data_IF_371959691395
#
_entry.id   IF_371959691395
#
_cell.length_a   1.000
_cell.length_b   1.000
_cell.length_c   1.000
_cell.angle_alpha   90.00
_cell.angle_beta   90.00
_cell.angle_gamma   90.00
#
_symmetry.space_group_name_H-M   'P 1'
#
loop_
_entity.id
_entity.type
_entity.pdbx_description
1 polymer ?
#
# COMPACT_ATOMS: atom_id res chain seq x y z
N UNK A 1 22.86 -5.06 -36.22
CA UNK A 1 22.56 -6.07 -34.91
C UNK A 1 21.89 -5.16 -34.14
N UNK A 2 20.53 -4.94 -33.89
CA UNK A 2 20.18 -3.58 -33.37
C UNK A 2 19.52 -4.16 -31.87
N UNK A 3 19.54 -2.78 -30.61
CA UNK A 3 19.29 -2.63 -29.52
C UNK A 3 19.54 -1.58 -29.14
N UNK A 4 19.11 -0.13 -29.42
CA UNK A 4 19.68 0.96 -28.72
C UNK A 4 18.35 1.45 -29.06
N UNK A 5 17.03 1.18 -28.51
CA UNK A 5 15.62 1.56 -28.39
C UNK A 5 14.72 0.96 -27.03
N UNK A 6 15.17 1.97 -25.86
CA UNK A 6 13.84 1.66 -25.27
C UNK A 6 14.32 2.89 -24.41
N UNK A 7 14.76 4.23 -24.66
CA UNK A 7 14.24 5.44 -23.67
C UNK A 7 13.13 5.78 -24.53
N UNK A 8 11.89 6.08 -24.10
CA UNK A 8 10.48 6.70 -24.20
C UNK A 8 9.58 5.93 -23.85
N UNK A 9 9.35 5.57 -22.82
CA UNK A 9 7.34 6.33 -22.35
C UNK A 9 7.65 5.63 -21.03
N UNK A 10 6.73 6.78 -20.59
CA UNK A 10 6.04 6.81 -19.20
C UNK A 10 6.91 7.28 -17.84
N UNK A 11 7.13 8.41 -17.88
CA UNK A 11 6.21 9.61 -16.38
C UNK A 11 4.86 9.05 -16.47
N UNK A 12 5.03 7.98 -15.65
CA UNK A 12 3.53 7.52 -15.29
C UNK A 12 3.25 6.14 -14.48
N UNK A 13 4.50 5.81 -13.52
CA UNK A 13 4.51 5.35 -12.47
C UNK A 13 5.70 5.14 -11.77
N UNK A 14 5.90 5.63 -10.59
CA UNK A 14 6.53 5.51 -9.79
C UNK A 14 6.60 3.73 -9.35
N UNK A 15 7.80 3.01 -8.91
CA UNK A 15 7.58 2.19 -8.35
C UNK A 15 8.53 1.33 -9.63
N UNK A 16 9.91 1.03 -9.64
CA UNK A 16 10.49 -0.01 -9.89
C UNK A 16 12.34 0.44 -9.67
N UNK A 17 12.17 1.17 -7.99
CA UNK A 17 13.55 1.08 -7.16
C UNK A 17 14.21 -0.15 -6.99
N UNK A 18 14.32 -0.75 -8.44
CA UNK A 18 15.49 -2.35 -7.61
C UNK A 18 16.68 -1.65 -7.30
N UNK A 19 16.73 -1.57 -6.41
CA UNK A 19 18.29 -1.43 -5.54
C UNK A 19 18.81 -2.50 -5.19
N UNK A 20 19.52 -3.12 -5.15
CA UNK A 20 20.35 -3.68 -5.07
C UNK A 20 19.88 -5.45 -4.27
N UNK A 21 19.74 -5.96 -5.33
CA UNK A 21 20.17 -7.53 -4.26
C UNK A 21 21.70 -7.77 -4.85
N UNK A 22 22.46 -6.68 -3.78
CA UNK A 22 23.99 -7.75 -3.40
C UNK A 22 23.27 -8.55 -2.11
N UNK A 23 23.67 -9.97 -2.89
CA UNK A 23 23.55 -11.18 -2.23
C UNK A 23 23.55 -11.08 -1.00
N UNK A 24 22.70 -11.36 -0.30
CA UNK A 24 22.04 -11.87 1.51
C UNK A 24 21.96 -12.89 1.38
N UNK A 25 21.87 -13.56 1.90
CA UNK A 25 21.79 -15.33 2.18
C UNK A 25 20.00 -15.60 2.02
N UNK A 26 19.77 -16.89 1.61
CA UNK A 26 18.14 -17.00 1.27
C UNK A 26 17.38 -16.68 2.43
N UNK A 27 17.58 -16.42 4.18
CA UNK A 27 17.19 -15.71 4.61
C UNK A 27 16.79 -14.10 4.31
N UNK A 28 17.33 -13.57 3.98
CA UNK A 28 17.27 -12.08 3.24
C UNK A 28 16.32 -12.20 2.22
N UNK A 29 16.54 -12.68 1.27
CA UNK A 29 15.69 -13.27 0.54
C UNK A 29 14.43 -13.46 0.72
N UNK A 30 14.18 -14.46 1.29
CA UNK A 30 12.72 -14.79 2.09
C UNK A 30 11.90 -13.48 2.44
N UNK A 31 12.80 -12.54 3.55
CA UNK A 31 12.59 -11.32 4.83
C UNK A 31 12.14 -10.16 3.66
N UNK A 32 12.67 -10.02 2.29
CA UNK A 32 12.36 -9.07 1.56
C UNK A 32 11.32 -9.18 0.89
N UNK A 33 10.52 -10.57 0.09
CA UNK A 33 9.91 -11.18 -0.03
C UNK A 33 8.47 -10.66 0.69
N UNK A 34 8.53 -11.16 2.09
CA UNK A 34 8.02 -10.83 2.81
C UNK A 34 7.34 -9.44 3.21
N UNK A 35 8.72 -8.44 3.19
CA UNK A 35 8.24 -7.07 3.27
C UNK A 35 7.46 -6.70 2.01
N UNK A 36 8.30 -7.05 0.83
CA UNK A 36 6.89 -6.75 -0.45
C UNK A 36 5.65 -7.20 -0.84
N UNK A 37 5.07 -8.64 0.28
CA UNK A 37 4.13 -8.85 -0.13
C UNK A 37 3.03 -7.80 0.62
N UNK A 38 3.86 -7.70 1.86
CA UNK A 38 3.47 -6.81 3.05
C UNK A 38 2.45 -5.29 2.90
N UNK A 39 4.15 -4.75 1.66
CA UNK A 39 4.09 -3.45 1.07
C UNK A 39 2.78 -3.44 0.21
N UNK A 40 2.37 -4.41 -0.47
CA UNK A 40 1.24 -4.14 -1.39
C UNK A 40 -0.02 -4.96 -0.81
N UNK A 41 -0.08 -5.16 0.24
CA UNK A 41 -1.37 -5.24 1.33
C UNK A 41 -1.43 -4.24 2.08
N UNK A 42 -0.44 -3.56 2.13
CA UNK A 42 -0.89 -1.94 2.52
C UNK A 42 -1.37 -1.12 1.72
N UNK A 43 -0.75 -0.98 0.57
CA UNK A 43 -1.12 -0.39 -0.75
C UNK A 43 -2.85 -0.26 -1.18
N UNK A 44 -2.99 -2.03 -0.61
CA UNK A 44 -4.37 -2.16 -1.17
C UNK A 44 -4.88 -1.52 -0.16
N UNK A 45 -5.06 -1.78 1.06
CA UNK A 45 -5.57 -1.14 2.26
C UNK A 45 -6.10 0.63 2.17
N UNK A 46 -4.69 1.48 1.73
CA UNK A 46 -5.07 2.44 1.45
C UNK A 46 -6.01 2.92 0.09
N UNK A 47 -6.14 2.24 -0.69
CA UNK A 47 -6.62 2.60 -1.48
C UNK A 47 -7.78 2.48 -1.01
N UNK A 48 -8.54 1.41 -0.64
CA UNK A 48 -9.61 0.91 -0.05
C UNK A 48 -9.82 2.18 1.08
N UNK A 49 -9.29 2.26 1.99
CA UNK A 49 -9.57 3.57 3.06
C UNK A 49 -9.92 4.96 1.96
N UNK A 50 -9.02 5.24 1.12
CA UNK A 50 -9.21 6.24 0.58
C UNK A 50 -10.53 6.25 -0.56
N UNK A 51 -10.62 5.21 -1.28
CA UNK A 51 -12.36 5.09 -1.58
C UNK A 51 -13.36 5.07 -0.64
N UNK A 52 -13.27 4.65 0.32
CA UNK A 52 -14.28 4.80 1.47
C UNK A 52 -14.51 6.22 2.14
N UNK A 53 -13.21 6.72 2.11
CA UNK A 53 -13.50 7.93 2.49
C UNK A 53 -14.03 8.98 1.45
N UNK A 54 -13.75 8.98 0.48
CA UNK A 54 -14.55 9.65 -1.07
C UNK A 54 -15.84 9.34 -0.87
N UNK A 55 -16.37 7.81 -0.62
CA UNK A 55 -18.04 7.68 -0.66
C UNK A 55 -18.42 8.27 0.77
N UNK A 56 -17.74 8.55 1.85
CA UNK A 56 -18.24 9.09 3.01
C UNK A 56 -18.43 10.74 2.66
N UNK A 57 -17.46 10.82 2.54
CA UNK A 57 -17.33 12.97 1.99
C UNK A 57 -18.09 13.09 1.13
N UNK A 58 -18.11 12.02 -0.12
CA UNK A 58 -19.46 12.52 -1.39
C UNK A 58 -21.28 12.11 -0.83
N UNK A 59 -21.13 11.11 0.17
CA UNK A 59 -22.22 11.29 0.80
C UNK A 59 -22.87 12.23 1.81
N UNK A 60 -21.48 13.44 2.43
CA UNK A 60 -21.84 14.31 3.25
C UNK A 60 -22.52 15.87 2.57
N UNK A 61 -21.20 15.17 0.95
CA UNK A 61 -22.03 16.56 0.37
C UNK A 61 -23.16 16.47 -0.02
N UNK A 62 -23.68 15.00 -0.53
CA UNK A 62 -24.81 15.01 -1.11
C UNK A 62 -25.83 15.22 0.22
N UNK A 63 -26.04 14.85 0.93
CA UNK A 63 -26.92 14.82 2.35
C UNK A 63 -26.93 16.37 3.19
N UNK A 64 -25.93 17.80 2.80
CA UNK A 64 -25.83 18.58 3.42
C UNK A 64 -25.58 18.34 5.03
N UNK A 65 -24.31 17.42 4.93
CA UNK A 65 -23.60 16.96 6.14
C UNK A 65 -24.64 16.62 7.15
N UNK A 66 -25.71 15.89 6.71
CA UNK A 66 -26.24 15.57 7.94
C UNK A 66 -25.55 13.48 7.89
N UNK A 67 -24.88 13.61 8.82
CA UNK A 67 -24.50 12.49 9.68
C UNK A 67 -24.87 10.99 9.33
N UNK A 68 -26.29 11.16 9.52
CA UNK A 68 -26.95 9.79 10.33
C UNK A 68 -27.37 9.33 8.75
N UNK A 69 -27.35 10.25 7.71
CA UNK A 69 -27.88 9.48 6.79
C UNK A 69 -26.44 8.74 5.52
N UNK A 70 -25.29 8.77 6.00
CA UNK A 70 -24.22 9.08 5.82
C UNK A 70 -23.70 7.48 6.93
N UNK A 71 -24.03 7.30 7.99
CA UNK A 71 -23.63 6.08 8.84
C UNK A 71 -22.96 4.92 7.96
N UNK A 72 -23.73 4.08 7.30
CA UNK A 72 -23.34 2.95 6.72
C UNK A 72 -21.81 3.69 5.93
N UNK A 73 -21.84 4.49 5.30
CA UNK A 73 -20.22 4.67 4.50
C UNK A 73 -19.42 5.23 6.14
N UNK A 74 -19.64 5.87 6.93
CA UNK A 74 -18.92 6.25 8.21
C UNK A 74 -18.55 4.97 8.67
N UNK A 75 -19.04 3.97 8.77
CA UNK A 75 -18.87 2.59 9.19
C UNK A 75 -18.06 1.69 8.67
N UNK A 76 -18.38 1.76 7.34
CA UNK A 76 -17.40 1.01 6.69
C UNK A 76 -15.68 2.04 6.00
N UNK A 77 -16.08 2.91 6.57
CA UNK A 77 -14.49 3.93 6.55
C UNK A 77 -13.94 4.02 8.09
N UNK A 78 -13.95 3.54 8.84
CA UNK A 78 -14.37 3.19 10.17
C UNK A 78 -13.54 1.96 10.39
N UNK A 79 -14.24 0.84 9.38
CA UNK A 79 -13.55 -0.62 9.01
C UNK A 79 -12.23 -0.60 8.19
N UNK A 80 -12.08 0.15 7.41
CA UNK A 80 -11.25 0.10 6.14
C UNK A 80 -10.21 1.05 7.00
N UNK A 81 -10.20 1.74 7.99
CA UNK A 81 -9.35 2.48 8.46
C UNK A 81 -8.54 1.44 9.41
N UNK A 82 -9.34 0.67 10.26
CA UNK A 82 -8.75 -0.45 11.12
C UNK A 82 -7.54 -1.18 10.02
N UNK A 83 -8.58 -2.26 9.32
CA UNK A 83 -7.49 -2.61 8.00
C UNK A 83 -6.27 -1.92 7.89
N UNK A 84 -6.53 -0.76 7.81
CA UNK A 84 -5.28 -0.09 7.35
C UNK A 84 -4.13 -0.21 8.44
N UNK A 85 -4.67 0.12 9.66
CA UNK A 85 -3.71 -0.04 10.38
C UNK A 85 -2.92 -0.98 10.87
N UNK A 86 -3.17 -2.26 10.66
CA UNK A 86 -3.19 -3.86 10.73
C UNK A 86 -2.03 -3.93 9.29
N UNK A 87 -2.57 -3.51 8.45
CA UNK A 87 -1.40 -3.63 7.19
C UNK A 87 -0.39 -2.80 7.40
N UNK A 88 -0.44 -1.59 8.10
CA UNK A 88 0.62 -1.01 8.46
C UNK A 88 1.85 -1.64 9.40
N UNK A 89 1.33 -1.88 10.46
CA UNK A 89 1.95 -2.62 11.54
C UNK A 89 2.38 -3.80 10.99
N UNK A 90 1.81 -4.44 10.15
CA UNK A 90 2.22 -6.02 9.37
C UNK A 90 3.48 -5.59 8.76
N UNK A 91 3.53 -4.46 8.12
CA UNK A 91 4.81 -4.04 6.83
C UNK A 91 5.55 -3.35 7.54
N UNK A 92 5.21 -2.83 9.19
CA UNK A 92 6.49 -2.22 9.87
C UNK A 92 7.17 -3.68 10.45
N UNK A 93 6.77 -4.76 11.33
CA UNK A 93 7.25 -5.54 11.09
C UNK A 93 8.01 -6.46 10.14
N UNK A 94 7.30 -6.77 9.00
CA UNK A 94 7.99 -7.25 7.81
C UNK A 94 9.46 -6.59 7.39
N UNK A 95 9.55 -5.14 7.70
CA UNK A 95 10.63 -4.35 7.06
C UNK A 95 11.52 -4.62 8.74
N UNK A 96 11.00 -4.77 9.61
CA UNK A 96 11.97 -4.86 10.84
C UNK A 96 12.91 -6.34 10.88
N UNK A 97 12.27 -7.20 10.28
CA UNK A 97 13.08 -8.48 10.04
C UNK A 97 13.77 -8.73 9.45
N UNK A 98 13.34 -8.49 7.60
CA UNK A 98 14.01 -7.81 6.83
C UNK A 98 15.47 -6.78 6.71
N UNK A 99 15.39 -6.24 7.55
CA UNK A 99 16.67 -4.95 8.82
C UNK A 99 17.38 -6.08 9.11
N UNK A 100 16.89 -6.94 9.77
CA UNK A 100 17.09 -7.85 10.55
C UNK A 100 18.36 -9.47 9.82
N UNK A 101 17.43 -9.72 8.70
CA UNK A 101 18.14 -11.24 8.02
C UNK A 101 18.75 -10.55 7.10
N UNK A 102 18.75 -9.47 6.59
CA UNK A 102 19.99 -8.80 5.59
C UNK A 102 21.20 -7.51 6.18
N UNK A 103 21.46 -7.90 7.61
CA UNK A 103 22.48 -7.40 8.22
C UNK A 103 23.99 -8.31 8.16
#
# INVERSE_FOLDING_TARGET
MQVHKLIAAALGCAVILVSGAAASGPQCAKATEEAQRAQVALSRALRDSDAKAAAYFGCMKRTGHKRQACAAQKRALDQASAKKRRAQEAYRFAKARQAQACR
#
